data_IF_632529551655
#
_entry.id   IF_632529551655
#
_cell.length_a   1.000
_cell.length_b   1.000
_cell.length_c   1.000
_cell.angle_alpha   90.00
_cell.angle_beta   90.00
_cell.angle_gamma   90.00
#
_symmetry.space_group_name_H-M   'P 1'
#
loop_
_entity.id
_entity.type
_entity.pdbx_description
1 polymer ?
#
# COMPACT_ATOMS: atom_id res chain seq x y z
N UNK A 1 28.08 57.45 -32.00
CA UNK A 1 27.97 56.27 -32.29
C UNK A 1 28.55 55.58 -32.18
N UNK A 2 27.99 54.20 -31.24
CA UNK A 2 28.17 52.65 -31.53
C UNK A 2 27.72 52.07 -30.48
N UNK A 3 26.59 51.28 -31.05
CA UNK A 3 25.64 49.94 -30.52
C UNK A 3 26.64 49.17 -30.52
N UNK A 4 25.19 48.30 -29.24
CA UNK A 4 25.67 46.68 -28.92
C UNK A 4 26.55 46.32 -28.00
N UNK A 5 25.35 45.12 -27.57
CA UNK A 5 25.41 44.16 -27.04
C UNK A 5 25.41 43.71 -25.31
N UNK A 6 24.71 43.74 -24.52
CA UNK A 6 24.10 42.83 -23.83
C UNK A 6 24.13 41.63 -24.01
N UNK A 7 25.18 40.53 -22.93
CA UNK A 7 24.89 39.20 -22.68
C UNK A 7 24.21 39.32 -21.97
N UNK A 8 23.04 39.31 -21.74
CA UNK A 8 22.46 38.33 -19.96
C UNK A 8 22.50 36.93 -20.47
N UNK A 9 23.90 36.33 -19.82
CA UNK A 9 23.85 35.04 -20.04
C UNK A 9 22.45 34.26 -18.91
N UNK A 10 21.55 34.05 -19.20
CA UNK A 10 20.23 33.08 -19.08
C UNK A 10 20.49 31.63 -19.07
N UNK A 11 21.56 31.34 -17.80
CA UNK A 11 21.42 29.67 -17.78
C UNK A 11 20.29 29.29 -17.42
N UNK A 12 19.60 29.01 -19.00
CA UNK A 12 17.90 27.84 -18.28
C UNK A 12 18.47 26.52 -18.10
N UNK A 13 18.81 26.61 -16.80
CA UNK A 13 18.73 24.47 -16.71
C UNK A 13 17.14 24.36 -17.02
N UNK A 14 17.24 23.90 -18.28
CA UNK A 14 16.40 22.85 -19.00
C UNK A 14 16.75 22.21 -18.36
N UNK A 15 15.65 21.54 -17.52
CA UNK A 15 14.93 20.55 -16.56
C UNK A 15 14.30 19.56 -17.92
N UNK A 16 15.20 18.76 -18.66
CA UNK A 16 15.12 18.13 -20.08
C UNK A 16 14.48 16.69 -18.50
N UNK A 17 13.41 16.61 -19.26
CA UNK A 17 12.45 15.42 -18.55
C UNK A 17 12.76 14.35 -19.58
N UNK A 18 13.60 13.53 -18.67
CA UNK A 18 14.04 12.36 -19.60
C UNK A 18 13.07 11.21 -19.49
N UNK A 19 12.02 11.35 -20.47
CA UNK A 19 11.23 9.92 -20.42
C UNK A 19 12.01 8.63 -20.11
N UNK A 20 11.04 8.40 -19.32
CA UNK A 20 11.52 6.93 -18.35
C UNK A 20 10.28 6.41 -18.74
N UNK A 21 10.82 4.94 -19.70
CA UNK A 21 9.94 3.52 -20.07
C UNK A 21 9.62 3.01 -19.09
N UNK A 22 8.40 2.34 -18.52
CA UNK A 22 8.30 1.43 -17.94
C UNK A 22 7.63 -0.33 -18.53
N UNK A 23 8.15 -1.17 -18.58
CA UNK A 23 7.99 -2.35 -19.19
C UNK A 23 7.60 -3.27 -18.01
N UNK A 24 6.24 -3.94 -18.20
CA UNK A 24 6.24 -5.09 -16.92
C UNK A 24 6.19 -6.19 -17.70
N UNK A 25 7.29 -6.76 -17.02
CA UNK A 25 7.96 -8.45 -17.60
C UNK A 25 7.46 -9.50 -16.95
N UNK A 26 6.58 -10.24 -17.05
CA UNK A 26 6.04 -11.35 -16.42
C UNK A 26 6.21 -12.79 -16.88
N UNK A 27 6.88 -13.22 -16.39
CA UNK A 27 7.31 -14.82 -16.58
C UNK A 27 6.79 -15.96 -15.65
N UNK A 28 6.39 -16.67 -16.25
CA UNK A 28 5.92 -17.90 -15.40
C UNK A 28 7.29 -19.13 -14.74
N UNK A 29 6.90 -19.68 -14.20
CA UNK A 29 8.12 -20.74 -13.54
C UNK A 29 8.63 -21.36 -14.62
N UNK A 30 7.90 -22.19 -15.72
CA UNK A 30 8.21 -23.05 -16.63
C UNK A 30 8.26 -21.56 -18.12
N UNK A 31 8.47 -20.73 -17.92
CA UNK A 31 9.02 -19.51 -18.97
C UNK A 31 7.43 -19.57 -20.01
N UNK A 32 6.32 -20.60 -19.95
CA UNK A 32 5.46 -20.78 -20.86
C UNK A 32 4.66 -19.71 -21.47
N UNK A 33 4.49 -19.57 -22.90
CA UNK A 33 4.09 -18.30 -22.59
C UNK A 33 2.48 -18.52 -23.52
N UNK A 34 2.19 -19.50 -23.09
CA UNK A 34 0.82 -20.10 -23.56
C UNK A 34 -0.02 -20.11 -21.81
N UNK A 35 -1.03 -19.41 -22.02
CA UNK A 35 -2.09 -20.01 -20.11
C UNK A 35 -1.44 -21.60 -19.96
N UNK A 36 -1.51 -21.63 -18.91
CA UNK A 36 -1.12 -22.62 -18.03
C UNK A 36 -1.85 -22.59 -16.76
N UNK A 37 -1.84 -23.81 -15.63
CA UNK A 37 -2.28 -23.86 -14.56
C UNK A 37 -1.72 -22.28 -13.54
N UNK A 38 -0.24 -21.84 -13.86
CA UNK A 38 0.75 -21.28 -12.64
C UNK A 38 0.28 -19.71 -13.25
N UNK A 39 0.60 -19.16 -12.30
CA UNK A 39 0.21 -18.06 -12.06
C UNK A 39 1.69 -17.51 -12.47
N UNK A 40 1.74 -16.52 -13.28
CA UNK A 40 2.86 -15.68 -13.67
C UNK A 40 3.15 -14.77 -12.99
N UNK A 41 4.25 -14.54 -12.23
CA UNK A 41 5.30 -13.52 -11.58
C UNK A 41 5.89 -12.18 -12.48
N UNK A 42 5.31 -11.07 -12.07
CA UNK A 42 5.38 -9.81 -13.15
C UNK A 42 6.53 -8.69 -12.24
N UNK A 43 7.76 -8.74 -12.48
CA UNK A 43 8.34 -7.33 -11.88
C UNK A 43 8.08 -6.18 -12.96
N UNK A 44 8.48 -4.65 -12.65
CA UNK A 44 8.34 -3.90 -13.29
C UNK A 44 9.62 -3.24 -13.79
N UNK A 45 9.95 -3.33 -15.09
CA UNK A 45 11.08 -2.64 -15.58
C UNK A 45 11.06 -1.53 -15.99
N UNK A 46 12.32 -0.32 -15.28
CA UNK A 46 12.48 0.77 -15.84
C UNK A 46 13.66 0.75 -16.51
N UNK A 47 13.05 1.92 -17.79
CA UNK A 47 14.55 1.63 -18.61
C UNK A 47 14.22 3.10 -18.91
N UNK A 48 15.54 3.99 -19.20
CA UNK A 48 16.21 5.19 -19.20
C UNK A 48 15.83 5.53 -20.96
N UNK A 49 15.55 4.02 -21.44
CA UNK A 49 15.39 4.46 -22.93
C UNK A 49 14.37 3.12 -23.38
N UNK A 50 14.28 3.43 -24.70
CA UNK A 50 12.95 2.29 -25.15
C UNK A 50 13.75 1.21 -25.58
N UNK A 51 14.93 1.41 -25.90
CA UNK A 51 15.73 0.36 -26.16
C UNK A 51 16.88 -0.77 -25.55
N UNK A 52 16.43 0.06 -24.15
CA UNK A 52 17.67 -0.45 -22.59
C UNK A 52 17.32 -1.83 -22.61
N UNK A 53 18.35 -2.77 -23.28
CA UNK A 53 17.99 -4.18 -22.30
C UNK A 53 19.45 -4.54 -21.87
N UNK A 54 19.44 -5.07 -20.67
CA UNK A 54 18.82 -4.94 -19.78
C UNK A 54 18.20 -4.05 -18.91
N UNK A 55 16.98 -3.65 -19.03
CA UNK A 55 16.64 -2.33 -18.15
C UNK A 55 16.81 -2.87 -16.29
N UNK A 56 16.55 -1.69 -16.01
CA UNK A 56 16.60 -2.00 -14.49
C UNK A 56 15.35 -2.47 -13.92
N UNK A 57 15.53 -3.61 -12.80
CA UNK A 57 14.35 -3.92 -12.22
C UNK A 57 13.91 -2.66 -10.94
N UNK A 58 12.45 -2.13 -11.32
CA UNK A 58 11.98 -1.51 -10.15
C UNK A 58 12.31 -2.33 -9.09
N UNK A 59 13.01 -1.06 -7.84
CA UNK A 59 13.30 -1.96 -6.67
C UNK A 59 11.97 -2.71 -6.12
N UNK A 60 12.48 -4.30 -5.76
CA UNK A 60 10.90 -4.74 -5.02
C UNK A 60 10.69 -4.93 -4.23
N UNK A 61 10.41 -3.65 -3.49
CA UNK A 61 10.07 -2.83 -2.48
C UNK A 61 8.94 -3.00 -2.28
N UNK A 62 7.88 -4.09 -3.01
CA UNK A 62 6.40 -4.45 -2.38
C UNK A 62 6.19 -5.24 -1.41
N UNK A 63 5.88 -4.22 -0.35
CA UNK A 63 5.57 -5.41 1.09
C UNK A 63 3.84 -5.50 0.91
N UNK A 64 3.39 -6.15 1.58
CA UNK A 64 1.91 -6.78 2.02
C UNK A 64 1.19 -6.51 3.02
N UNK A 65 0.01 -6.42 3.42
CA UNK A 65 -0.35 -6.29 4.98
C UNK A 65 -2.10 -6.78 4.84
N UNK A 66 -2.16 -7.88 5.87
CA UNK A 66 -3.40 -8.13 5.82
C UNK A 66 -4.25 -7.56 7.30
N UNK A 67 -5.21 -6.43 7.28
CA UNK A 67 -5.75 -6.37 8.08
C UNK A 67 -7.13 -7.32 8.13
N UNK A 68 -6.98 -7.72 9.05
CA UNK A 68 -7.79 -9.09 9.62
C UNK A 68 -9.01 -8.56 10.62
N UNK A 69 -9.93 -8.16 10.57
CA UNK A 69 -11.40 -7.66 11.35
C UNK A 69 -12.08 -8.60 11.41
N UNK A 70 -12.97 -9.43 12.29
CA UNK A 70 -13.18 -10.51 12.47
C UNK A 70 -14.76 -9.81 13.60
N UNK A 71 -15.58 -10.27 13.50
CA UNK A 71 -17.05 -10.18 14.57
C UNK A 71 -17.02 -11.43 14.85
N UNK A 72 -17.59 -11.35 16.72
CA UNK A 72 -18.04 -13.32 17.24
C UNK A 72 -18.73 -14.00 15.93
N UNK A 73 -19.76 -13.27 15.67
CA UNK A 73 -20.47 -13.93 14.78
C UNK A 73 -20.21 -13.85 13.18
N UNK A 74 -19.25 -13.72 13.02
CA UNK A 74 -18.86 -13.44 11.46
C UNK A 74 -19.40 -13.26 10.61
N UNK A 75 -20.48 -12.28 11.42
CA UNK A 75 -21.30 -11.40 10.28
C UNK A 75 -20.55 -10.34 8.99
N UNK A 76 -20.95 -11.12 8.01
CA UNK A 76 -20.37 -9.89 6.40
C UNK A 76 -21.79 -8.69 5.99
N UNK A 77 -22.78 -8.64 6.69
CA UNK A 77 -23.51 -8.03 6.45
C UNK A 77 -23.72 -6.61 7.38
N UNK A 78 -22.77 -6.23 8.26
CA UNK A 78 -22.96 -5.46 9.35
C UNK A 78 -24.07 -6.25 10.72
N UNK A 79 -23.26 -6.55 11.81
CA UNK A 79 -24.34 -7.25 12.64
C UNK A 79 -24.25 -6.52 14.18
N UNK A 80 -24.71 -6.51 14.74
CA UNK A 80 -24.87 -6.11 16.39
C UNK A 80 -23.66 -5.69 16.84
N UNK A 81 -22.19 -6.32 17.08
CA UNK A 81 -21.17 -6.50 17.37
C UNK A 81 -19.86 -5.28 16.23
N UNK A 82 -19.37 -4.67 17.00
CA UNK A 82 -17.94 -4.09 16.32
C UNK A 82 -17.17 -5.54 15.74
N UNK A 83 -16.54 -5.51 14.65
CA UNK A 83 -15.52 -6.27 14.14
C UNK A 83 -14.27 -5.86 14.92
N UNK A 84 -14.06 -6.51 15.89
CA UNK A 84 -12.00 -6.55 15.78
C UNK A 84 -11.25 -7.15 15.27
N UNK A 85 -10.32 -5.94 14.83
CA UNK A 85 -8.85 -6.01 14.00
C UNK A 85 -7.73 -6.05 14.12
N UNK A 86 -6.74 -6.81 13.36
CA UNK A 86 -5.31 -7.19 13.45
C UNK A 86 -4.82 -6.79 12.51
N UNK A 87 -3.58 -6.49 12.26
CA UNK A 87 -2.77 -6.16 11.30
C UNK A 87 -1.65 -7.54 11.24
N UNK A 88 -1.39 -8.22 9.92
CA UNK A 88 -0.63 -8.85 9.43
C UNK A 88 0.55 -8.65 8.52
N UNK A 89 1.68 -8.61 8.92
CA UNK A 89 2.61 -8.03 8.01
C UNK A 89 3.39 -9.25 7.42
N UNK A 90 3.39 -9.07 6.19
CA UNK A 90 4.07 -9.70 4.84
C UNK A 90 4.92 -9.00 4.13
N UNK A 91 6.27 -9.92 4.12
CA UNK A 91 6.97 -9.52 3.43
C UNK A 91 7.23 -9.93 1.60
N UNK A 92 5.63 -11.16 1.44
CA UNK A 92 5.55 -11.37 -0.01
C UNK A 92 3.61 -11.30 -0.09
N UNK A 93 3.18 -11.34 -1.00
CA UNK A 93 1.30 -11.06 -1.36
C UNK A 93 0.74 -12.49 -0.89
N UNK A 94 1.54 -13.65 -0.86
CA UNK A 94 1.29 -15.01 -0.72
C UNK A 94 1.48 -15.88 0.91
N UNK A 95 2.72 -14.72 1.30
CA UNK A 95 3.11 -15.43 2.76
C UNK A 95 2.16 -16.10 3.49
N UNK A 96 1.83 -17.13 4.01
CA UNK A 96 1.28 -17.53 5.14
C UNK A 96 2.21 -18.56 6.71
N UNK A 97 1.69 -18.20 7.64
CA UNK A 97 1.19 -17.10 8.05
C UNK A 97 2.06 -16.02 8.45
N UNK A 98 1.88 -14.67 8.22
CA UNK A 98 2.62 -13.25 8.07
C UNK A 98 2.53 -13.15 9.79
N UNK A 99 3.29 -12.06 9.92
CA UNK A 99 3.57 -11.58 11.38
C UNK A 99 2.57 -10.74 12.03
N UNK A 100 1.73 -11.21 12.57
CA UNK A 100 0.54 -10.64 13.41
C UNK A 100 1.13 -9.43 14.42
N UNK A 101 0.47 -8.55 14.45
CA UNK A 101 0.53 -7.32 15.34
C UNK A 101 -0.48 -7.67 16.46
N UNK A 102 -0.28 -7.32 17.73
CA UNK A 102 -1.57 -7.79 18.70
C UNK A 102 -2.62 -7.15 18.29
N UNK A 103 -4.12 -7.72 18.48
CA UNK A 103 -5.84 -7.38 18.83
C UNK A 103 -5.78 -5.88 19.29
N UNK A 104 -6.71 -4.80 17.94
CA UNK A 104 -6.79 -3.63 18.10
C UNK A 104 -5.80 -2.52 18.50
N UNK A 105 -4.41 -2.86 18.11
CA UNK A 105 -3.28 -2.01 18.09
C UNK A 105 -3.24 -1.30 16.60
N UNK A 106 -2.57 -0.29 16.51
CA UNK A 106 -2.86 0.34 14.96
C UNK A 106 -4.36 1.16 15.14
N UNK A 107 -5.10 0.88 15.60
CA UNK A 107 -6.27 1.69 15.25
C UNK A 107 -7.04 2.43 16.41
N UNK A 108 -7.68 3.13 15.58
CA UNK A 108 -8.20 4.74 16.77
C UNK A 108 -9.68 5.31 15.83
N UNK A 109 -10.47 5.59 16.94
CA UNK A 109 -11.49 5.80 16.04
C UNK A 109 -11.79 7.68 16.58
N UNK A 110 -12.21 8.41 15.02
CA UNK A 110 -12.42 9.48 14.86
C UNK A 110 -14.00 9.69 14.57
N UNK A 111 -14.62 10.95 14.74
CA UNK A 111 -15.78 11.41 14.12
C UNK A 111 -15.29 12.12 12.78
N UNK A 112 -16.01 12.04 11.49
CA UNK A 112 -15.68 12.53 10.61
C UNK A 112 -16.88 12.87 9.96
N UNK A 113 -17.21 14.30 9.80
CA UNK A 113 -18.35 14.93 9.13
C UNK A 113 -20.46 13.80 9.87
N UNK A 114 -19.70 13.94 11.25
CA UNK A 114 -20.63 13.52 11.85
C UNK A 114 -20.98 11.74 11.84
N UNK A 115 -20.08 11.37 10.98
CA UNK A 115 -20.05 9.52 11.19
C UNK A 115 -18.91 9.54 11.83
N UNK A 116 -18.90 7.91 12.98
CA UNK A 116 -17.55 7.43 13.20
C UNK A 116 -16.62 6.59 12.41
N UNK A 117 -15.51 7.24 12.01
CA UNK A 117 -14.66 6.32 11.25
C UNK A 117 -13.32 5.72 12.22
N UNK A 118 -13.20 4.19 12.15
CA UNK A 118 -12.36 3.85 12.78
C UNK A 118 -11.08 3.54 11.53
N UNK A 119 -9.93 4.15 11.84
CA UNK A 119 -9.11 4.38 11.38
C UNK A 119 -7.47 2.98 11.50
N UNK A 120 -7.36 2.86 10.85
CA UNK A 120 -5.92 1.67 11.54
C UNK A 120 -4.77 1.79 10.66
N UNK A 121 -3.63 2.12 11.26
CA UNK A 121 -2.23 1.88 10.62
C UNK A 121 -1.80 0.82 9.89
N UNK A 122 -1.74 1.41 8.67
CA UNK A 122 -0.98 0.20 7.99
C UNK A 122 0.50 -0.24 7.85
N UNK A 123 1.21 0.76 8.24
CA UNK A 123 2.74 0.79 8.82
C UNK A 123 3.43 0.76 7.34
N UNK A 124 2.78 1.58 6.33
CA UNK A 124 3.92 1.76 5.41
C UNK A 124 4.05 3.33 5.30
N UNK A 125 4.81 3.64 6.31
CA UNK A 125 5.65 4.58 6.38
C UNK A 125 6.43 4.97 4.70
N UNK A 126 6.73 6.11 4.43
CA UNK A 126 7.13 6.55 3.17
C UNK A 126 6.70 5.85 1.79
N UNK A 127 5.75 5.33 2.01
CA UNK A 127 5.35 4.27 0.94
C UNK A 127 4.97 5.50 -0.28
N UNK A 128 5.30 5.72 -1.79
CA UNK A 128 5.39 6.22 -2.85
C UNK A 128 3.70 5.71 -3.19
N UNK A 129 2.97 4.31 -2.80
CA UNK A 129 1.97 3.97 -3.36
C UNK A 129 1.55 2.65 -2.47
N UNK A 130 0.15 3.11 -2.29
CA UNK A 130 -0.56 2.20 -1.25
C UNK A 130 -1.73 1.65 -1.96
N UNK A 131 -1.98 0.55 -1.91
CA UNK A 131 -2.99 -0.17 -3.07
C UNK A 131 -4.04 -1.20 -2.28
N UNK A 132 -5.17 -1.72 -2.86
CA UNK A 132 -5.47 -2.62 -2.47
C UNK A 132 -4.75 -4.17 -3.28
N UNK A 133 -4.29 -4.91 -3.10
CA UNK A 133 -3.69 -6.16 -3.77
C UNK A 133 -4.56 -7.07 -4.13
N UNK A 134 -6.03 -7.27 -3.31
CA UNK A 134 -6.94 -8.36 -3.41
C UNK A 134 -8.47 -7.16 -3.50
N UNK A 135 -9.32 -7.39 -4.53
CA UNK A 135 -10.48 -6.87 -4.37
C UNK A 135 -11.07 -7.42 -3.28
N UNK A 136 -11.99 -6.40 -2.78
CA UNK A 136 -12.99 -6.67 -1.82
C UNK A 136 -14.42 -7.03 -2.21
N UNK A 137 -15.02 -7.80 -2.60
CA UNK A 137 -16.37 -8.08 -2.81
C UNK A 137 -17.29 -8.61 -1.81
N UNK A 138 -17.57 -7.54 -0.78
CA UNK A 138 -18.39 -7.50 0.17
C UNK A 138 -19.58 -6.64 0.24
N UNK A 139 -20.52 -7.57 1.26
CA UNK A 139 -21.97 -6.89 1.27
C UNK A 139 -22.07 -5.79 2.42
N UNK A 140 -20.97 -5.25 2.86
CA UNK A 140 -20.97 -4.61 3.90
C UNK A 140 -19.88 -3.20 3.57
N UNK A 141 -18.73 -3.30 2.85
CA UNK A 141 -17.43 -2.72 2.79
C UNK A 141 -17.63 -2.50 1.53
N UNK A 142 -17.76 -1.18 1.36
CA UNK A 142 -17.66 -0.38 -0.18
C UNK A 142 -16.77 0.19 -0.30
N UNK A 143 -15.93 0.12 -1.21
CA UNK A 143 -14.45 1.24 -1.45
C UNK A 143 -14.86 2.58 -1.39
N UNK A 144 -14.73 3.62 -0.69
CA UNK A 144 -14.44 4.92 -1.04
C UNK A 144 -16.16 5.73 -0.13
N UNK A 145 -17.00 4.62 0.03
CA UNK A 145 -17.71 4.52 0.91
C UNK A 145 -18.01 4.40 1.99
N UNK A 146 -17.54 2.97 2.51
CA UNK A 146 -17.48 2.64 3.97
C UNK A 146 -16.24 2.35 4.41
N UNK A 147 -15.04 2.44 3.37
CA UNK A 147 -13.76 2.16 3.74
C UNK A 147 -12.44 2.69 2.56
N UNK A 148 -11.51 2.77 2.72
CA UNK A 148 -10.69 3.57 2.08
C UNK A 148 -9.40 3.78 2.70
N UNK A 149 -8.17 3.82 1.60
CA UNK A 149 -6.87 4.39 2.38
C UNK A 149 -6.66 6.06 2.61
N UNK A 150 -6.10 6.43 3.27
CA UNK A 150 -6.03 7.61 3.70
C UNK A 150 -4.88 7.97 3.80
N UNK A 151 -3.90 9.22 3.39
CA UNK A 151 -2.32 9.44 3.47
C UNK A 151 -2.59 10.66 4.28
N UNK A 152 -2.06 10.44 5.72
CA UNK A 152 -1.53 11.31 6.92
C UNK A 152 -0.30 11.44 6.86
N UNK A 153 0.47 12.85 6.57
CA UNK A 153 1.71 12.76 6.43
C UNK A 153 2.67 11.75 6.27
N UNK A 154 3.29 11.27 6.70
CA UNK A 154 4.29 10.24 5.63
C UNK A 154 3.68 8.55 6.06
N UNK A 155 2.24 8.70 6.73
CA UNK A 155 1.55 7.37 7.09
C UNK A 155 0.58 7.47 6.20
N UNK A 156 0.16 5.91 6.24
CA UNK A 156 -0.88 5.38 5.27
C UNK A 156 -2.14 4.25 6.60
N UNK A 157 -3.13 5.09 6.35
CA UNK A 157 -4.25 4.69 7.14
C UNK A 157 -5.43 3.75 6.28
N UNK A 158 -5.82 2.52 6.75
CA UNK A 158 -6.98 2.32 6.67
C UNK A 158 -8.21 3.01 7.35
N UNK A 159 -8.88 3.53 6.68
CA UNK A 159 -10.36 3.88 6.96
C UNK A 159 -12.25 2.85 7.14
N UNK A 160 -12.46 2.95 8.07
CA UNK A 160 -13.36 1.88 7.53
C UNK A 160 -14.96 2.69 8.30
N UNK A 161 -16.15 2.67 7.97
CA UNK A 161 -17.48 3.00 8.70
C UNK A 161 -18.65 2.49 8.40
N UNK A 162 -19.61 2.86 9.24
CA UNK A 162 -21.11 2.31 9.24
C UNK A 162 -21.08 1.02 9.45
N UNK A 163 -21.73 0.25 8.60
CA UNK A 163 -21.69 -1.55 8.75
C UNK A 163 -20.80 -2.04 8.23
N UNK A 164 -19.83 -1.47 7.48
CA UNK A 164 -18.25 -1.96 7.65
C UNK A 164 -17.59 -2.00 9.13
N UNK A 165 -18.03 -1.45 10.06
CA UNK A 165 -17.06 -1.47 10.78
C UNK A 165 -17.86 -2.86 11.95
N UNK A 166 -18.76 -2.97 11.58
CA UNK A 166 -19.84 -4.14 12.03
C UNK A 166 -19.90 -5.63 11.49
N UNK A 167 -18.88 -5.88 10.37
CA UNK A 167 -18.85 -7.00 9.71
C UNK A 167 -17.43 -7.71 9.86
N UNK A 168 -17.00 -8.79 9.47
CA UNK A 168 -16.32 -9.45 9.33
C UNK A 168 -15.35 -9.39 7.97
N UNK A 169 -14.66 -8.57 7.54
CA UNK A 169 -14.02 -8.27 6.58
C UNK A 169 -12.12 -8.31 6.82
N UNK A 170 -11.70 -8.69 5.30
CA UNK A 170 -10.35 -8.66 5.13
C UNK A 170 -9.97 -7.85 3.96
N UNK A 171 -9.03 -7.24 4.86
CA UNK A 171 -8.55 -6.06 4.04
C UNK A 171 -6.91 -6.48 3.38
N UNK A 172 -6.53 -6.78 1.94
CA UNK A 172 -5.45 -7.13 1.40
C UNK A 172 -4.43 -5.78 0.60
N UNK A 173 -3.72 -5.31 1.69
CA UNK A 173 -3.14 -3.88 1.04
C UNK A 173 -1.72 -4.44 0.91
N UNK A 174 -1.13 -3.85 -0.62
CA UNK A 174 0.23 -3.58 -1.07
C UNK A 174 0.84 -2.14 -0.80
N UNK A 175 2.08 -2.21 -0.28
CA UNK A 175 2.71 -1.02 0.08
C UNK A 175 4.16 -1.00 -0.69
N UNK A 176 4.12 0.32 -1.69
CA UNK A 176 5.41 0.08 -2.57
C UNK A 176 6.21 1.39 -1.42
N UNK A 177 7.55 0.62 -1.51
CA UNK A 177 8.94 1.65 -0.94
C UNK A 177 9.86 2.08 -2.02
N UNK A 178 10.14 2.96 -1.96
CA UNK A 178 11.89 3.48 -2.75
C UNK A 178 12.56 3.08 -1.69
N UNK A 179 12.92 2.82 -0.34
CA UNK A 179 13.97 1.82 0.25
C UNK A 179 12.90 0.64 0.72
N UNK A 180 13.81 -0.22 0.96
CA UNK A 180 13.41 -1.65 1.37
C UNK A 180 12.81 -1.66 2.88
N UNK A 181 11.59 -1.97 3.17
CA UNK A 181 11.02 -1.63 4.62
C UNK A 181 11.91 -1.90 6.08
N UNK A 182 12.76 -2.97 5.57
CA UNK A 182 13.48 -3.01 6.88
C UNK A 182 14.64 -1.97 6.79
N UNK A 183 14.53 -1.65 6.35
CA UNK A 183 15.60 0.17 6.22
C UNK A 183 14.96 1.03 7.05
N UNK A 184 13.39 0.64 6.90
CA UNK A 184 12.65 1.92 7.81
C UNK A 184 12.21 1.12 9.22
N UNK A 185 12.16 0.69 9.61
CA UNK A 185 12.54 -0.32 10.64
C UNK A 185 13.18 -1.44 11.18
N UNK A 186 13.95 -1.50 12.43
CA UNK A 186 14.97 -2.08 12.06
C UNK A 186 14.56 -3.37 13.18
N UNK A 187 13.36 -3.76 13.23
CA UNK A 187 13.00 -5.01 13.74
C UNK A 187 10.91 -4.87 14.19
N UNK A 188 10.45 -5.59 14.02
CA UNK A 188 8.91 -5.91 14.14
C UNK A 188 8.52 -5.35 15.71
N UNK A 189 9.41 -5.63 16.62
CA UNK A 189 9.05 -4.96 17.49
C UNK A 189 8.66 -3.16 17.63
N UNK A 190 9.96 -2.45 16.89
CA UNK A 190 9.61 -1.05 16.14
C UNK A 190 8.72 -1.01 15.89
N UNK A 191 7.96 -1.91 14.99
CA UNK A 191 6.68 -1.55 14.35
C UNK A 191 5.33 -2.07 15.16
N UNK A 192 5.59 -3.04 16.39
CA UNK A 192 4.44 -2.71 17.43
C UNK A 192 4.54 -2.20 18.29
N UNK A 193 5.20 -1.75 18.56
CA UNK A 193 5.55 -0.35 19.61
C UNK A 193 5.07 0.98 19.09
N UNK A 194 5.23 0.71 17.61
CA UNK A 194 4.54 2.26 16.85
C UNK A 194 2.67 2.03 16.40
N UNK A 195 2.45 0.99 16.50
CA UNK A 195 1.04 0.28 16.08
C UNK A 195 -0.09 0.52 17.85
N UNK A 196 0.80 0.42 18.84
CA UNK A 196 0.87 0.14 20.64
C UNK A 196 0.22 1.61 20.47
N UNK A 197 1.31 2.74 20.36
CA UNK A 197 1.11 4.28 20.43
C UNK A 197 -0.46 4.74 19.49
N UNK A 198 -0.61 4.12 18.66
CA UNK A 198 -2.30 4.73 18.08
C UNK A 198 -3.39 3.29 18.69
N UNK A 199 -3.08 2.54 19.33
CA UNK A 199 -3.79 2.04 20.44
C UNK A 199 -5.13 3.00 21.68
N UNK A 200 -6.66 2.96 20.76
CA UNK A 200 -7.59 3.69 21.15
C UNK A 200 -7.97 2.97 22.63
#
# INVERSE_FOLDING_TARGET
MSTLLIFVAILADICLAHPQFRKLDCVTEDKSVRGGAQRARCHLVIKDVEDEEPGRNAPQGDEFRKLDCVTEDKSVRGGAQRARCHLVIKDVEDEEPGRNAPQGDGCFSEVHNGEERVYCDMVCPKAHAVFHSKSLNHRACFKFHTYGLEQRGEDWLLWRSGKCLNSTALFDIGCKFDAPFKTQFASDKDVFARLKAHKA
#
